data_IF_419813512095
#
_entry.id   IF_419813512095
#
_cell.length_a   1.000
_cell.length_b   1.000
_cell.length_c   1.000
_cell.angle_alpha   90.00
_cell.angle_beta   90.00
_cell.angle_gamma   90.00
#
_symmetry.space_group_name_H-M   'P 1'
#
loop_
_entity.id
_entity.type
_entity.pdbx_description
1 polymer ?
#
# COMPACT_ATOMS: atom_id res chain seq x y z
N UNK A 1 -22.96 16.61 3.92
CA UNK A 1 -21.93 15.78 4.82
C UNK A 1 -20.70 15.09 3.49
N UNK A 2 -20.06 16.08 2.51
CA UNK A 2 -19.27 15.83 1.98
C UNK A 2 -18.09 14.87 2.53
N UNK A 3 -17.85 13.53 2.50
CA UNK A 3 -17.20 12.49 3.11
C UNK A 3 -15.74 12.58 2.16
N UNK A 4 -14.80 13.44 2.54
CA UNK A 4 -13.45 13.53 1.70
C UNK A 4 -12.36 12.38 1.60
N UNK A 5 -12.62 11.25 1.28
CA UNK A 5 -11.99 10.01 1.59
C UNK A 5 -10.32 9.92 2.01
N UNK A 6 -9.86 11.51 0.97
CA UNK A 6 -8.24 12.10 1.40
C UNK A 6 -8.38 12.38 2.28
N UNK A 7 -8.63 13.20 2.94
CA UNK A 7 -9.17 13.78 4.30
C UNK A 7 -8.92 13.03 5.14
N UNK A 8 -9.56 12.04 4.97
CA UNK A 8 -9.52 10.57 6.07
C UNK A 8 -8.58 9.80 6.15
N UNK A 9 -7.95 9.86 4.85
CA UNK A 9 -6.49 9.07 4.75
C UNK A 9 -5.16 9.95 5.71
N UNK A 10 -5.68 11.43 5.38
CA UNK A 10 -4.02 11.98 6.07
C UNK A 10 -4.94 12.12 7.41
N UNK A 11 -5.73 12.18 7.70
CA UNK A 11 -5.82 11.72 9.36
C UNK A 11 -5.72 10.91 9.64
N UNK A 12 -5.83 9.66 9.21
CA UNK A 12 -5.23 8.22 9.68
C UNK A 12 -3.75 8.52 9.14
N UNK A 13 -2.92 9.28 8.67
CA UNK A 13 -1.14 9.61 8.35
C UNK A 13 -0.78 10.17 9.28
N UNK A 14 -1.64 11.30 9.45
CA UNK A 14 -0.82 12.57 10.74
C UNK A 14 -1.22 11.79 12.38
N UNK A 15 -2.45 11.07 12.84
CA UNK A 15 -2.07 10.39 13.92
C UNK A 15 -1.53 9.03 13.85
N UNK A 16 -1.27 8.58 13.08
CA UNK A 16 -0.40 6.67 13.22
C UNK A 16 0.82 7.12 12.66
N UNK A 17 1.03 7.60 11.67
CA UNK A 17 2.56 7.92 11.18
C UNK A 17 3.07 8.64 11.65
N UNK A 18 2.40 10.15 11.43
CA UNK A 18 3.03 11.38 12.29
C UNK A 18 3.14 11.67 13.74
N UNK A 19 1.93 10.02 14.57
CA UNK A 19 2.15 10.00 15.43
C UNK A 19 1.17 11.38 16.66
N UNK A 20 0.82 12.05 16.00
CA UNK A 20 -0.21 13.59 16.14
C UNK A 20 -0.90 13.09 17.04
N UNK A 21 -1.10 14.11 18.22
CA UNK A 21 -1.95 13.59 19.63
C UNK A 21 -3.33 14.55 19.28
N UNK A 22 -2.93 15.34 18.00
CA UNK A 22 -4.33 15.93 18.01
C UNK A 22 -4.41 16.26 16.58
N UNK A 23 -5.33 16.48 15.85
CA UNK A 23 -5.29 15.86 14.16
C UNK A 23 -7.25 16.57 13.82
N UNK A 24 -6.84 17.68 13.39
CA UNK A 24 -8.05 18.17 12.56
C UNK A 24 -8.30 18.41 11.43
N UNK A 25 -9.23 17.15 10.25
CA UNK A 25 -9.81 17.48 9.26
C UNK A 25 -10.16 18.86 9.51
N UNK A 26 -10.40 19.32 7.34
CA UNK A 26 -11.10 20.78 6.96
C UNK A 26 -10.72 21.92 8.44
N UNK A 27 -9.39 22.14 8.47
CA UNK A 27 -9.60 23.16 9.18
C UNK A 27 -9.24 24.50 8.73
N UNK A 28 -9.91 25.34 9.34
CA UNK A 28 -10.02 26.81 8.61
C UNK A 28 -9.99 27.95 9.42
N UNK A 29 -9.51 29.04 8.73
CA UNK A 29 -9.49 30.33 9.60
C UNK A 29 -10.84 31.09 10.22
N UNK A 30 -10.47 31.11 11.32
CA UNK A 30 -11.79 31.72 12.24
C UNK A 30 -11.86 33.08 11.81
N UNK A 31 -12.89 34.11 11.39
CA UNK A 31 -12.66 35.27 11.38
C UNK A 31 -12.41 35.70 12.49
N UNK A 32 -12.64 35.50 13.80
CA UNK A 32 -13.04 35.52 15.42
C UNK A 32 -11.41 36.11 16.00
N UNK A 33 -10.46 35.17 14.73
CA UNK A 33 -9.21 34.53 15.13
C UNK A 33 -8.02 36.67 15.20
N UNK A 34 -7.47 36.83 16.13
CA UNK A 34 -6.23 37.57 16.29
C UNK A 34 -5.48 37.39 15.32
N UNK A 35 -4.61 37.53 14.33
CA UNK A 35 -3.85 37.51 13.50
C UNK A 35 -2.40 38.11 14.22
N UNK A 36 -1.27 37.70 14.53
CA UNK A 36 -0.06 37.78 15.00
C UNK A 36 0.72 38.12 13.70
N UNK A 37 1.93 39.47 14.37
CA UNK A 37 2.89 39.09 13.19
C UNK A 37 2.50 39.91 11.78
N UNK A 38 2.04 40.61 11.58
CA UNK A 38 0.93 40.99 10.34
C UNK A 38 1.82 41.79 9.79
N UNK A 39 2.67 42.57 10.04
CA UNK A 39 3.72 43.16 9.27
C UNK A 39 4.72 42.33 8.45
N UNK A 40 4.85 41.35 9.41
CA UNK A 40 6.04 40.45 8.84
C UNK A 40 5.54 39.87 7.26
N UNK A 41 4.46 39.08 7.91
CA UNK A 41 3.12 38.63 7.18
C UNK A 41 3.06 39.26 5.78
N UNK A 42 2.39 40.69 6.11
CA UNK A 42 2.83 41.47 4.59
C UNK A 42 3.32 41.77 3.63
N UNK A 43 4.63 41.69 4.46
CA UNK A 43 6.28 41.58 3.88
C UNK A 43 6.45 40.16 3.45
N UNK A 44 6.11 39.34 3.56
CA UNK A 44 6.79 38.55 3.26
C UNK A 44 5.45 37.61 1.92
N UNK A 45 4.31 38.15 1.93
CA UNK A 45 3.42 37.96 1.01
C UNK A 45 3.64 38.84 -0.33
N UNK A 46 4.43 40.06 -0.37
CA UNK A 46 4.91 40.43 -1.01
C UNK A 46 6.40 40.23 -1.78
N UNK A 47 6.99 39.93 -0.89
CA UNK A 47 8.79 39.32 -1.11
C UNK A 47 8.23 37.71 -2.15
N UNK A 48 7.20 37.08 -1.72
CA UNK A 48 7.22 35.69 -2.90
C UNK A 48 6.31 36.43 -3.74
N UNK A 49 5.35 37.03 -3.76
CA UNK A 49 4.85 37.55 -5.11
C UNK A 49 6.08 38.16 -6.41
N UNK A 50 7.13 39.10 -5.57
CA UNK A 50 7.76 39.26 -6.04
C UNK A 50 8.82 38.90 -6.77
N UNK A 51 9.22 37.71 -5.85
CA UNK A 51 10.32 36.65 -6.27
C UNK A 51 9.74 35.62 -7.44
N UNK A 52 8.79 35.30 -7.31
CA UNK A 52 7.97 34.44 -8.38
C UNK A 52 7.52 35.31 -9.81
N UNK A 53 7.15 36.38 -9.54
CA UNK A 53 7.16 37.44 -10.70
C UNK A 53 8.24 37.60 -11.59
N UNK A 54 9.55 38.06 -11.25
CA UNK A 54 11.05 38.05 -11.58
C UNK A 54 11.33 36.59 -11.96
N UNK A 55 11.09 35.61 -11.47
CA UNK A 55 11.95 34.46 -12.04
C UNK A 55 11.11 33.36 -12.41
N UNK A 56 10.10 33.51 -12.60
CA UNK A 56 8.78 32.76 -13.57
C UNK A 56 8.25 33.78 -14.06
N UNK A 57 8.25 34.85 -14.36
CA UNK A 57 7.25 35.62 -15.27
C UNK A 57 5.37 35.31 -14.82
N UNK A 58 5.36 34.90 -13.30
CA UNK A 58 3.87 34.79 -13.19
C UNK A 58 3.93 35.19 -11.78
N UNK A 59 2.52 36.26 -11.33
CA UNK A 59 2.85 36.09 -10.18
C UNK A 59 1.78 35.15 -8.95
N UNK A 60 2.16 34.98 -7.69
CA UNK A 60 1.58 33.32 -7.26
C UNK A 60 0.28 33.65 -6.77
N UNK A 61 -0.31 34.99 -6.37
CA UNK A 61 -1.31 35.35 -5.69
C UNK A 61 -2.35 36.42 -7.11
N UNK A 62 -3.38 35.67 -6.20
CA UNK A 62 -4.36 37.26 -7.55
C UNK A 62 -4.48 38.62 -7.50
N UNK A 63 -4.25 39.02 -8.68
CA UNK A 63 -4.14 40.36 -8.80
C UNK A 63 -5.25 40.91 -7.85
N UNK A 64 -4.84 42.10 -6.98
CA UNK A 64 -5.85 42.40 -6.43
C UNK A 64 -6.56 42.08 -5.23
N UNK A 65 -6.17 40.76 -4.94
CA UNK A 65 -5.98 39.78 -3.75
C UNK A 65 -4.92 40.53 -2.51
N UNK A 66 -5.39 40.99 -1.11
CA UNK A 66 -5.00 41.83 -0.27
C UNK A 66 -4.58 40.36 0.51
N UNK A 67 -3.11 40.68 1.32
CA UNK A 67 -2.68 39.29 2.27
C UNK A 67 -3.40 39.62 3.25
N UNK A 68 -4.92 40.16 3.64
CA UNK A 68 -5.38 39.90 4.94
C UNK A 68 -6.62 39.14 4.08
N UNK A 69 -7.55 39.29 3.10
CA UNK A 69 -8.19 38.37 2.10
C UNK A 69 -7.62 37.19 1.75
N UNK A 70 -6.24 36.79 1.42
CA UNK A 70 -5.75 35.83 1.06
C UNK A 70 -5.75 34.78 2.54
N UNK A 71 -5.07 35.39 3.60
CA UNK A 71 -5.02 34.76 4.77
C UNK A 71 -6.18 34.12 5.35
N UNK A 72 -7.14 35.29 5.77
CA UNK A 72 -9.04 34.98 5.66
C UNK A 72 -9.24 33.88 5.16
N UNK A 73 -8.81 33.64 3.84
CA UNK A 73 -8.99 32.19 3.40
C UNK A 73 -8.03 31.54 3.20
N UNK A 74 -7.85 31.19 4.67
CA UNK A 74 -6.61 30.03 5.18
C UNK A 74 -7.66 29.04 5.95
N UNK A 75 -7.35 27.59 4.54
CA UNK A 75 -8.04 26.42 4.89
C UNK A 75 -6.44 25.48 4.95
N UNK A 76 -6.85 24.03 5.30
CA UNK A 76 -5.85 23.27 5.28
C UNK A 76 -6.62 21.92 5.17
N UNK A 77 -6.82 20.85 4.26
CA UNK A 77 -7.19 19.80 4.33
C UNK A 77 -7.76 18.51 5.52
N UNK A 78 -5.85 18.67 6.29
CA UNK A 78 -5.64 18.13 7.25
C UNK A 78 -4.51 18.85 7.94
N UNK A 79 -4.99 19.24 9.53
CA UNK A 79 -3.85 20.26 10.43
C UNK A 79 -3.59 19.04 11.49
N UNK A 80 -1.96 18.16 12.00
CA UNK A 80 -1.71 17.79 12.70
C UNK A 80 -1.08 18.39 14.09
N UNK A 81 -0.88 17.79 15.22
CA UNK A 81 0.24 18.22 16.03
C UNK A 81 0.82 17.07 16.88
N UNK A 82 2.09 17.46 16.76
CA UNK A 82 2.67 16.10 17.60
C UNK A 82 3.30 16.71 19.05
N UNK A 83 3.59 16.59 20.01
CA UNK A 83 3.97 16.41 21.38
C UNK A 83 4.66 15.78 21.65
N UNK A 84 6.17 16.06 21.27
CA UNK A 84 7.15 14.92 21.69
C UNK A 84 8.41 15.36 22.13
N UNK A 85 9.38 14.47 23.31
CA UNK A 85 10.12 14.95 24.51
C UNK A 85 9.98 16.77 24.70
N UNK A 86 8.82 17.34 24.87
CA UNK A 86 8.66 18.57 25.38
C UNK A 86 8.16 19.65 24.10
N UNK A 87 8.55 18.96 22.46
CA UNK A 87 9.05 20.11 21.36
C UNK A 87 7.18 19.67 20.78
N UNK A 88 6.57 20.90 20.22
CA UNK A 88 5.64 20.66 19.65
C UNK A 88 5.92 20.93 18.18
N UNK A 89 5.57 20.17 17.06
CA UNK A 89 5.74 19.51 15.59
C UNK A 89 4.22 19.90 15.47
N UNK A 90 4.22 21.13 14.09
CA UNK A 90 2.60 21.18 13.60
C UNK A 90 2.88 20.78 11.97
N UNK A 91 1.89 20.00 11.56
CA UNK A 91 1.80 19.26 10.06
C UNK A 91 0.55 20.21 9.59
N UNK A 92 0.48 20.22 8.57
CA UNK A 92 -0.61 20.69 7.55
C UNK A 92 -0.58 20.37 6.37
N UNK A 93 -1.26 19.91 5.83
CA UNK A 93 -1.34 18.91 4.54
C UNK A 93 -2.45 19.82 3.78
N UNK A 94 -2.10 19.92 2.74
CA UNK A 94 -3.09 20.53 1.40
C UNK A 94 -3.28 19.16 0.76
N UNK A 95 -4.34 18.59 0.19
CA UNK A 95 -4.47 17.05 -0.89
C UNK A 95 -5.37 17.11 -1.74
N UNK A 96 -4.72 16.79 -2.85
CA UNK A 96 -5.72 16.76 -4.18
C UNK A 96 -5.59 15.64 -4.96
N UNK A 97 -6.92 15.24 -4.97
CA UNK A 97 -7.17 13.76 -5.85
C UNK A 97 -8.28 14.07 -7.08
N UNK A 98 -7.57 13.65 -8.01
CA UNK A 98 -8.34 13.50 -9.47
C UNK A 98 -7.89 12.31 -10.28
N UNK A 99 -8.71 11.54 -10.46
CA UNK A 99 -8.63 9.66 -11.59
C UNK A 99 -7.60 10.00 -12.28
N UNK A 100 -7.96 11.25 -13.46
CA UNK A 100 -6.90 11.36 -14.45
C UNK A 100 -5.61 12.20 -14.32
N UNK A 101 -5.88 12.67 -13.08
CA UNK A 101 -4.46 13.57 -12.37
C UNK A 101 -4.65 15.20 -12.96
N UNK A 102 -3.72 15.56 -11.93
CA UNK A 102 -4.16 17.10 -11.39
C UNK A 102 -3.90 17.72 -12.36
N UNK A 103 -4.92 18.71 -12.76
CA UNK A 103 -5.32 19.60 -13.44
C UNK A 103 -6.31 20.73 -13.49
N UNK A 104 -5.35 22.23 -13.10
CA UNK A 104 -6.23 23.16 -12.74
C UNK A 104 -6.73 24.32 -13.92
N UNK A 105 -5.61 23.96 -14.95
CA UNK A 105 -6.10 24.34 -16.06
C UNK A 105 -4.93 24.53 -17.06
N UNK A 106 -3.93 25.58 -16.96
CA UNK A 106 -2.38 25.29 -17.58
C UNK A 106 -1.48 24.69 -16.67
N UNK A 107 -0.47 24.32 -17.58
CA UNK A 107 0.81 23.58 -16.11
C UNK A 107 0.89 24.57 -15.34
N UNK A 108 1.54 26.04 -15.81
CA UNK A 108 1.91 26.86 -15.11
C UNK A 108 0.20 27.99 -13.80
N UNK A 109 -0.53 27.95 -13.99
CA UNK A 109 -1.66 27.85 -13.40
C UNK A 109 -1.96 26.97 -12.14
N UNK A 110 -1.10 25.40 -12.67
CA UNK A 110 -1.21 24.40 -11.83
C UNK A 110 -0.24 24.52 -10.97
N UNK A 111 0.59 25.10 -11.23
CA UNK A 111 2.00 25.07 -10.42
C UNK A 111 1.68 26.68 -9.55
N UNK A 112 1.47 27.06 -9.43
CA UNK A 112 0.97 28.79 -9.38
C UNK A 112 -0.02 28.68 -8.30
N UNK A 113 -0.75 27.54 -8.46
CA UNK A 113 -2.13 27.43 -7.51
C UNK A 113 -1.51 26.63 -6.19
N UNK A 114 -0.93 25.61 -6.64
CA UNK A 114 0.26 24.78 -5.16
C UNK A 114 0.49 25.92 -4.58
N UNK A 115 1.76 26.55 -4.80
CA UNK A 115 2.36 26.97 -4.36
C UNK A 115 1.76 28.49 -3.56
N UNK A 116 0.90 29.06 -4.07
CA UNK A 116 -0.02 29.67 -3.32
C UNK A 116 -1.22 28.91 -2.17
N UNK A 117 -1.21 27.31 -3.03
CA UNK A 117 -1.68 27.00 -1.07
C UNK A 117 -0.61 26.64 -0.03
N UNK A 118 0.36 26.26 -0.46
CA UNK A 118 1.85 26.20 0.84
C UNK A 118 2.14 27.44 1.13
N UNK A 119 1.93 28.91 0.53
CA UNK A 119 2.68 29.93 1.01
C UNK A 119 1.41 30.36 1.63
N UNK A 120 0.47 29.94 1.45
CA UNK A 120 -1.06 30.76 2.46
C UNK A 120 -1.10 29.75 3.56
N UNK A 121 -0.82 28.59 3.40
CA UNK A 121 -0.52 27.79 4.69
C UNK A 121 0.47 28.10 5.97
N UNK A 122 1.96 28.45 5.17
CA UNK A 122 2.48 28.99 6.12
C UNK A 122 2.23 30.18 6.20
N UNK A 123 2.13 31.20 5.84
CA UNK A 123 1.72 32.59 6.30
C UNK A 123 0.54 32.07 7.68
N UNK A 124 -0.20 31.65 7.83
CA UNK A 124 -1.23 30.91 8.50
C UNK A 124 -0.97 30.44 9.68
N UNK A 125 -0.23 29.53 9.74
CA UNK A 125 0.26 28.76 10.75
C UNK A 125 1.48 29.92 11.77
N UNK A 126 2.25 31.08 11.02
CA UNK A 126 3.13 31.78 11.65
C UNK A 126 1.52 32.90 12.10
N UNK A 127 0.90 33.56 11.32
CA UNK A 127 0.26 34.41 12.08
C UNK A 127 -1.29 33.96 13.07
N UNK A 128 -1.70 32.74 12.50
CA UNK A 128 -2.87 32.41 13.95
C UNK A 128 -2.12 31.23 14.92
N UNK A 129 -1.54 30.22 14.18
CA UNK A 129 -0.73 29.52 15.28
C UNK A 129 0.72 29.59 15.92
N UNK A 130 1.13 31.04 15.92
CA UNK A 130 2.08 31.49 17.02
C UNK A 130 3.40 30.27 16.34
N UNK A 131 3.39 29.82 15.15
CA UNK A 131 4.30 29.00 15.19
C UNK A 131 5.59 29.33 13.96
N UNK A 132 6.71 29.04 14.10
CA UNK A 132 7.86 29.28 13.02
C UNK A 132 8.38 28.40 12.38
N UNK A 133 8.14 26.56 13.48
CA UNK A 133 8.34 25.73 12.44
C UNK A 133 7.28 24.78 12.14
N UNK A 134 7.26 23.78 11.42
CA UNK A 134 6.81 22.47 10.93
C UNK A 134 6.95 22.48 9.19
N UNK A 135 5.68 21.13 9.02
CA UNK A 135 6.07 20.14 8.55
C UNK A 135 4.60 21.04 6.99
N UNK A 136 4.73 21.59 6.13
CA UNK A 136 3.51 21.37 5.11
C UNK A 136 3.93 20.57 3.59
N UNK A 137 2.47 20.09 3.67
CA UNK A 137 2.84 18.78 2.47
C UNK A 137 1.12 19.40 1.75
N UNK A 138 1.96 19.44 0.00
CA UNK A 138 1.12 19.20 -0.48
C UNK A 138 0.99 17.85 -1.20
N UNK A 139 -0.15 17.11 -0.82
CA UNK A 139 -0.22 15.72 -1.94
C UNK A 139 -1.27 15.63 -2.64
N UNK A 140 -0.96 14.48 -3.42
CA UNK A 140 -1.68 14.05 -4.60
C UNK A 140 -1.15 12.97 -5.15
N UNK A 141 -2.44 12.03 -5.15
CA UNK A 141 -2.00 10.15 -6.00
C UNK A 141 -1.49 10.24 -7.31
N UNK A 142 -1.47 11.44 -7.80
CA UNK A 142 -1.25 11.30 -9.61
C UNK A 142 -0.97 12.71 -10.44
N UNK A 143 -0.19 13.29 -10.45
CA UNK A 143 0.80 14.50 -11.21
C UNK A 143 1.40 14.19 -12.30
N UNK A 144 0.96 14.97 -12.80
CA UNK A 144 1.93 14.57 -14.60
C UNK A 144 3.37 14.75 -14.55
N UNK A 145 4.24 13.97 -14.89
CA UNK A 145 5.69 14.30 -14.75
C UNK A 145 6.61 16.10 -15.10
N UNK A 146 5.96 16.21 -15.96
CA UNK A 146 6.19 17.92 -16.16
C UNK A 146 5.75 18.64 -15.61
N UNK A 147 4.24 18.66 -14.52
CA UNK A 147 3.79 19.49 -13.79
C UNK A 147 4.94 19.07 -12.58
N UNK A 148 5.48 18.19 -11.61
CA UNK A 148 6.33 18.29 -10.79
C UNK A 148 7.96 18.91 -11.22
N UNK A 149 8.38 18.80 -12.57
CA UNK A 149 9.59 19.13 -13.53
C UNK A 149 9.72 21.08 -12.82
N UNK A 150 8.32 21.55 -13.50
CA UNK A 150 7.98 22.89 -12.98
C UNK A 150 8.24 23.19 -11.42
N UNK A 151 7.53 22.20 -10.50
CA UNK A 151 6.95 22.89 -9.09
C UNK A 151 7.59 22.69 -7.92
N UNK A 152 8.93 21.39 -8.20
CA UNK A 152 9.48 21.36 -7.28
C UNK A 152 10.93 22.13 -7.41
N UNK A 153 11.40 23.10 -8.88
CA UNK A 153 12.05 24.63 -8.36
C UNK A 153 11.19 25.41 -7.62
N UNK A 154 10.01 25.22 -7.70
CA UNK A 154 9.51 26.40 -7.04
C UNK A 154 9.18 26.25 -5.14
N UNK A 155 8.94 25.08 -4.97
CA UNK A 155 9.10 24.36 -3.62
C UNK A 155 10.34 25.00 -3.23
N UNK A 156 11.12 24.57 -3.86
CA UNK A 156 12.61 24.76 -3.12
C UNK A 156 12.89 26.05 -2.84
N UNK A 157 12.19 27.18 -4.02
CA UNK A 157 12.53 29.21 -3.42
C UNK A 157 11.48 29.11 -2.25
N UNK A 158 10.51 28.33 -2.49
CA UNK A 158 9.47 28.75 -1.23
C UNK A 158 10.00 28.65 0.32
N UNK A 159 10.68 26.82 -0.35
CA UNK A 159 11.68 26.89 1.63
C UNK A 159 12.46 27.70 1.72
N UNK A 160 13.24 28.54 0.76
CA UNK A 160 14.70 29.40 0.77
C UNK A 160 14.08 30.65 1.31
N UNK A 161 12.83 31.21 0.57
CA UNK A 161 12.40 32.68 1.31
C UNK A 161 11.99 32.21 2.71
N UNK A 162 11.25 31.09 2.99
CA UNK A 162 10.60 31.25 4.78
C UNK A 162 11.99 31.11 5.17
N UNK A 163 12.59 30.29 4.79
CA UNK A 163 14.24 30.04 6.13
C UNK A 163 14.76 31.34 6.15
N UNK A 164 14.88 32.42 4.75
CA UNK A 164 15.40 33.52 5.04
C UNK A 164 15.21 34.63 5.14
N UNK A 165 13.88 34.29 6.48
CA UNK A 165 12.87 34.99 6.89
C UNK A 165 13.00 34.39 8.56
N UNK A 166 13.84 33.51 8.80
CA UNK A 166 13.57 32.75 10.69
C UNK A 166 12.32 31.93 10.46
N UNK A 167 11.88 31.29 9.41
CA UNK A 167 10.52 30.63 9.39
C UNK A 167 11.25 28.79 8.97
N UNK A 168 11.73 28.33 9.64
CA UNK A 168 11.81 26.59 9.61
C UNK A 168 10.86 25.66 9.15
N UNK A 169 9.91 26.43 8.31
CA UNK A 169 8.78 25.31 7.44
C UNK A 169 9.42 24.37 6.57
N UNK A 170 9.40 23.51 6.54
CA UNK A 170 9.65 22.40 5.22
C UNK A 170 8.47 22.43 4.66
N UNK A 171 8.16 23.18 3.42
CA UNK A 171 7.27 22.67 2.27
C UNK A 171 7.68 21.35 1.72
N UNK A 172 7.51 20.25 1.16
CA UNK A 172 7.37 19.28 0.60
C UNK A 172 6.11 18.99 -0.49
N UNK A 173 6.30 17.88 -1.40
CA UNK A 173 5.27 17.73 -2.42
C UNK A 173 5.65 16.16 -2.25
N UNK A 174 4.09 15.56 -1.95
CA UNK A 174 4.23 13.92 -2.06
C UNK A 174 3.10 13.53 -3.26
N UNK A 175 4.08 13.20 -4.41
CA UNK A 175 3.29 12.54 -5.42
C UNK A 175 3.52 11.45 -6.03
N UNK A 176 2.94 10.58 -6.79
CA UNK A 176 3.10 9.80 -7.62
C UNK A 176 3.30 8.76 -6.59
N UNK A 177 4.45 7.70 -7.07
CA UNK A 177 4.64 6.85 -6.22
C UNK A 177 5.43 7.19 -4.85
N UNK A 178 5.65 8.68 -4.59
CA UNK A 178 5.81 8.76 -2.89
C UNK A 178 4.44 9.05 -2.28
N UNK A 179 3.27 9.41 -2.85
CA UNK A 179 2.28 8.71 -2.29
C UNK A 179 1.86 7.63 -2.13
N UNK A 180 2.28 6.59 -2.52
CA UNK A 180 1.88 5.27 -2.47
C UNK A 180 2.67 4.93 -1.14
N UNK A 181 4.82 5.27 -1.28
CA UNK A 181 5.62 4.73 -0.26
C UNK A 181 5.61 5.62 0.83
N UNK A 182 5.02 6.83 0.97
CA UNK A 182 5.25 7.64 2.20
C UNK A 182 4.06 7.73 2.79
N UNK A 183 2.41 7.12 2.25
CA UNK A 183 1.74 7.96 2.75
C UNK A 183 0.77 6.46 3.13
N UNK A 184 0.49 6.66 1.88
CA UNK A 184 -0.68 4.52 1.57
C UNK A 184 0.12 3.54 2.60
N UNK A 185 1.28 3.31 2.20
CA UNK A 185 1.77 1.73 2.62
C UNK A 185 1.72 1.95 4.11
N UNK A 186 2.47 3.02 4.69
CA UNK A 186 2.88 3.45 6.07
C UNK A 186 1.29 2.66 7.17
N UNK A 187 0.07 3.67 6.14
CA UNK A 187 -0.96 3.75 6.63
C UNK A 187 -1.50 2.15 7.16
N UNK A 188 -1.47 1.63 5.47
CA UNK A 188 -1.79 -0.11 5.60
C UNK A 188 -0.90 -0.60 6.31
N UNK A 189 0.21 -0.57 6.26
CA UNK A 189 1.21 -1.19 7.36
C UNK A 189 0.74 -1.05 8.82
N UNK A 190 0.37 -0.11 9.38
CA UNK A 190 -0.32 0.37 10.98
C UNK A 190 -1.53 0.03 10.74
N UNK A 191 -2.62 -0.50 9.97
CA UNK A 191 -3.80 -0.63 9.99
C UNK A 191 -4.13 -2.07 10.70
N UNK A 192 -3.09 -2.93 10.63
CA UNK A 192 -3.39 -4.18 11.39
C UNK A 192 -3.21 -3.99 13.14
N UNK A 193 -4.13 -4.20 13.44
CA UNK A 193 -4.20 -4.48 14.93
C UNK A 193 -4.61 -2.91 15.34
N UNK A 194 -5.25 -2.12 14.45
CA UNK A 194 -6.02 -0.89 14.83
C UNK A 194 -7.88 -1.29 14.79
N UNK A 195 -7.94 -1.88 16.46
CA UNK A 195 -9.03 -2.96 16.45
C UNK A 195 -10.52 -1.79 16.68
N UNK A 196 -10.52 -0.39 16.74
CA UNK A 196 -11.13 0.26 17.41
C UNK A 196 -11.12 2.15 17.27
N UNK A 197 -11.54 2.16 15.68
CA UNK A 197 -11.26 3.47 15.16
C UNK A 197 -12.73 4.16 14.57
N UNK A 198 -13.45 5.06 14.79
CA UNK A 198 -14.10 5.91 14.31
C UNK A 198 -13.67 6.40 12.39
N UNK A 199 -12.67 5.90 12.07
CA UNK A 199 -11.48 6.28 11.14
C UNK A 199 -12.16 6.13 9.61
N UNK A 200 -12.36 6.34 8.94
CA UNK A 200 -13.57 5.94 8.13
C UNK A 200 -12.05 5.21 6.97
N UNK A 201 -11.32 5.88 6.42
CA UNK A 201 -10.28 5.06 5.60
C UNK A 201 -10.23 3.80 6.21
N UNK A 202 -9.51 3.85 7.46
CA UNK A 202 -8.96 2.89 8.07
C UNK A 202 -10.27 1.28 7.60
N UNK A 203 -11.20 1.68 8.66
CA UNK A 203 -12.56 0.61 8.51
C UNK A 203 -12.79 0.47 7.12
N UNK A 204 -12.87 1.17 5.89
CA UNK A 204 -13.53 0.93 4.89
C UNK A 204 -11.86 0.22 4.17
N UNK A 205 -11.09 0.18 4.51
CA UNK A 205 -9.66 -0.69 4.29
C UNK A 205 -9.72 -2.28 4.82
N UNK A 206 -10.37 -2.61 6.14
CA UNK A 206 -10.25 -3.81 6.46
C UNK A 206 -11.74 -4.52 6.28
N UNK A 207 -12.36 -3.31 5.74
CA UNK A 207 -13.39 -4.31 5.30
C UNK A 207 -13.38 -4.80 3.95
N UNK A 208 -12.95 -3.78 3.00
CA UNK A 208 -12.25 -4.24 1.72
C UNK A 208 -11.56 -5.60 2.22
N UNK A 209 -10.48 -5.62 2.94
CA UNK A 209 -9.23 -6.78 3.02
C UNK A 209 -10.30 -7.83 3.53
N UNK A 210 -11.33 -8.27 3.91
CA UNK A 210 -12.25 -9.22 4.62
C UNK A 210 -12.70 -10.13 3.29
N UNK A 211 -12.89 -9.00 2.45
CA UNK A 211 -13.56 -9.78 1.21
C UNK A 211 -12.56 -9.65 0.05
N UNK A 212 -11.35 -8.74 -0.14
CA UNK A 212 -9.85 -9.33 -0.79
C UNK A 212 -9.85 -11.35 -0.66
N UNK A 213 -9.27 -11.56 -1.82
CA UNK A 213 -9.02 -13.27 -1.75
C UNK A 213 -7.24 -13.18 -1.20
N UNK A 214 -6.83 -13.94 -0.63
CA UNK A 214 -5.57 -14.82 -0.33
C UNK A 214 -4.49 -13.77 -0.88
N UNK A 215 -4.65 -13.80 -2.31
CA UNK A 215 -3.64 -13.04 -3.23
C UNK A 215 -3.59 -11.28 -2.81
N UNK A 216 -4.47 -11.17 -2.24
CA UNK A 216 -4.28 -9.24 -2.13
C UNK A 216 -4.31 -8.80 -0.48
N UNK A 217 -4.49 -9.68 0.11
CA UNK A 217 -4.13 -9.97 1.35
C UNK A 217 -2.43 -9.68 1.22
N UNK A 218 -2.14 -10.50 0.88
CA UNK A 218 -1.29 -9.89 0.48
C UNK A 218 -0.25 -9.40 -0.38
N UNK A 219 -1.28 -8.14 -0.45
CA UNK A 219 -0.62 -6.63 -1.48
C UNK A 219 0.65 -6.04 -0.34
N UNK A 220 0.42 -5.92 1.06
CA UNK A 220 1.02 -5.56 1.68
C UNK A 220 1.98 -6.37 2.43
N UNK A 221 2.28 -7.44 1.79
CA UNK A 221 3.13 -8.41 2.19
C UNK A 221 4.22 -9.23 0.28
N UNK A 222 3.67 -8.29 -0.76
CA UNK A 222 4.30 -8.63 -2.02
C UNK A 222 4.77 -7.31 -2.95
N UNK A 223 4.17 -6.15 -2.41
CA UNK A 223 4.84 -4.68 -3.34
C UNK A 223 6.02 -5.00 -3.12
N UNK A 224 7.31 -5.20 -2.66
CA UNK A 224 8.33 -5.15 -2.48
C UNK A 224 8.98 -6.27 -3.58
N UNK A 225 8.03 -7.37 -4.12
CA UNK A 225 8.88 -8.24 -4.82
C UNK A 225 8.43 -8.03 -6.34
N UNK A 226 8.12 -6.64 -6.88
CA UNK A 226 7.95 -6.65 -8.02
C UNK A 226 8.08 -4.80 -8.86
N UNK A 227 9.80 -4.41 -8.86
CA UNK A 227 10.27 -3.70 -9.69
C UNK A 227 11.01 -2.84 -9.43
N UNK A 228 11.63 -2.26 -10.10
CA UNK A 228 13.55 -2.26 -10.53
C UNK A 228 14.68 -1.78 -8.86
N UNK A 229 15.49 -2.28 -9.43
CA UNK A 229 17.01 -2.52 -7.96
C UNK A 229 16.92 -1.22 -7.28
N UNK A 230 16.32 -0.29 -6.53
CA UNK A 230 16.68 0.52 -6.52
C UNK A 230 15.69 1.65 -5.19
N UNK A 231 14.55 0.95 -4.90
CA UNK A 231 13.64 1.26 -3.83
C UNK A 231 13.21 0.23 -2.77
N UNK A 232 14.13 0.63 -1.76
CA UNK A 232 13.42 0.16 -0.35
C UNK A 232 13.83 0.83 0.74
N UNK A 233 14.59 1.66 1.03
CA UNK A 233 14.79 2.64 2.13
C UNK A 233 13.38 3.50 2.23
N UNK A 234 12.82 3.80 0.84
CA UNK A 234 11.66 5.26 0.81
C UNK A 234 10.39 4.54 1.96
N UNK A 235 9.69 3.50 1.77
CA UNK A 235 8.36 2.96 2.31
C UNK A 235 8.22 3.36 3.71
N UNK A 236 9.58 3.05 4.48
CA UNK A 236 9.87 3.37 6.05
C UNK A 236 9.87 4.40 6.40
N UNK A 237 10.38 5.54 5.14
CA UNK A 237 10.86 6.83 5.74
C UNK A 237 9.84 7.62 6.88
N UNK A 238 8.91 7.67 6.78
CA UNK A 238 7.89 8.09 7.18
C UNK A 238 7.50 7.68 8.44
N UNK A 239 7.34 6.26 8.93
CA UNK A 239 7.28 5.16 9.77
C UNK A 239 8.92 5.86 11.24
N UNK A 240 8.52 5.76 12.62
CA UNK A 240 9.40 5.87 13.30
C UNK A 240 10.10 4.35 13.84
N UNK A 241 11.64 4.27 13.82
CA UNK A 241 12.01 2.83 14.25
C UNK A 241 11.27 1.83 14.88
N UNK A 242 10.39 2.04 16.47
CA UNK A 242 9.63 1.85 17.26
C UNK A 242 8.39 1.47 16.67
N UNK A 243 7.78 1.66 15.92
CA UNK A 243 6.90 1.11 14.98
C UNK A 243 7.43 0.64 13.89
N UNK A 244 8.54 0.96 13.11
CA UNK A 244 8.90 -0.08 12.41
C UNK A 244 9.37 -1.81 13.08
N UNK A 245 9.73 -1.63 14.38
CA UNK A 245 10.10 -2.97 15.01
C UNK A 245 8.52 -3.80 15.54
N UNK A 246 7.65 -3.06 15.90
CA UNK A 246 6.48 -3.24 16.09
C UNK A 246 5.53 -3.96 15.00
N UNK A 247 5.47 -3.45 14.11
CA UNK A 247 4.95 -3.65 13.21
C UNK A 247 5.52 -4.43 12.03
N UNK A 248 6.63 -4.32 11.46
CA UNK A 248 7.09 -4.88 10.43
C UNK A 248 7.92 -5.94 10.71
N UNK A 249 8.99 -5.81 11.97
CA UNK A 249 9.92 -6.59 12.18
C UNK A 249 8.91 -7.99 12.93
N UNK A 250 8.30 -7.43 13.99
CA UNK A 250 7.25 -8.24 14.82
C UNK A 250 6.44 -9.42 13.88
N UNK A 251 5.88 -8.56 12.65
CA UNK A 251 4.94 -9.93 11.80
C UNK A 251 5.58 -10.46 10.84
N UNK A 252 7.09 -10.11 10.63
CA UNK A 252 8.27 -10.86 10.03
C UNK A 252 8.86 -12.55 10.92
N UNK A 253 8.81 -12.06 12.08
CA UNK A 253 9.49 -12.93 13.28
C UNK A 253 7.77 -13.88 13.84
N UNK A 254 6.93 -13.28 13.22
CA UNK A 254 5.30 -14.40 14.09
C UNK A 254 4.85 -15.06 12.37
N UNK A 255 5.61 -14.21 11.22
CA UNK A 255 5.33 -15.13 10.09
C UNK A 255 6.25 -16.19 9.66
N UNK A 256 7.56 -16.49 10.71
CA UNK A 256 8.72 -17.40 10.85
C UNK A 256 9.41 -16.85 9.84
N UNK A 257 9.74 -15.84 9.39
CA UNK A 257 11.22 -15.78 8.76
C UNK A 257 12.29 -15.61 8.69
N UNK A 258 12.58 -15.88 10.13
CA UNK A 258 14.05 -16.26 11.22
C UNK A 258 13.83 -17.87 11.37
N UNK A 259 15.04 -18.14 11.47
CA UNK A 259 15.01 -19.74 11.87
C UNK A 259 15.05 -20.05 13.29
N UNK A 260 14.61 -21.24 13.72
CA UNK A 260 14.54 -21.47 15.23
C UNK A 260 16.20 -21.23 15.76
N UNK A 261 17.08 -21.17 15.07
CA UNK A 261 18.43 -20.95 15.75
C UNK A 261 18.88 -19.58 15.80
N UNK A 262 18.21 -18.80 14.69
CA UNK A 262 18.29 -17.42 14.51
C UNK A 262 17.47 -16.88 16.11
N UNK A 263 16.55 -17.69 15.97
CA UNK A 263 15.45 -16.87 17.27
C UNK A 263 16.24 -17.40 18.63
N UNK A 264 16.53 -18.24 18.95
CA UNK A 264 17.82 -18.38 19.81
C UNK A 264 18.99 -17.34 20.19
N UNK A 265 18.99 -17.09 18.98
CA UNK A 265 20.34 -15.86 18.99
C UNK A 265 19.35 -14.82 19.08
N UNK A 266 18.57 -14.52 19.28
CA UNK A 266 17.89 -13.41 19.15
C UNK A 266 17.20 -13.15 20.98
N UNK A 267 17.61 -13.97 21.73
CA UNK A 267 17.68 -14.37 23.00
C UNK A 267 19.28 -13.80 24.04
N UNK A 268 19.85 -14.11 22.63
CA UNK A 268 21.34 -13.15 23.58
C UNK A 268 21.54 -11.73 23.37
N UNK A 269 22.17 -10.95 24.42
CA UNK A 269 22.79 -9.84 24.17
C UNK A 269 23.50 -9.46 23.19
N UNK A 270 24.44 -10.48 22.95
CA UNK A 270 25.97 -9.94 21.88
C UNK A 270 25.41 -10.45 20.29
N UNK A 271 24.25 -11.27 20.24
CA UNK A 271 23.88 -10.97 18.63
C UNK A 271 23.02 -10.04 18.70
N UNK A 272 22.11 -9.29 19.43
CA UNK A 272 21.15 -8.36 19.40
C UNK A 272 22.22 -7.21 19.23
N UNK A 273 23.27 -7.22 19.72
CA UNK A 273 24.12 -5.91 19.93
C UNK A 273 25.14 -6.12 18.26
N UNK A 274 25.46 -7.02 17.95
CA UNK A 274 25.97 -7.54 16.34
C UNK A 274 25.29 -7.02 15.17
N UNK A 275 23.69 -7.78 15.54
CA UNK A 275 22.82 -7.33 14.32
C UNK A 275 21.78 -6.04 14.39
N UNK A 276 21.44 -5.70 15.49
CA UNK A 276 20.40 -4.10 15.40
C UNK A 276 20.99 -3.38 16.55
N UNK A 277 22.31 -3.19 17.00
CA UNK A 277 22.87 -2.48 17.37
C UNK A 277 22.50 -2.18 19.25
N UNK A 278 21.20 -2.93 19.85
CA UNK A 278 20.20 -3.42 20.44
C UNK A 278 21.84 -3.59 21.96
N UNK A 279 21.45 -3.08 23.05
CA UNK A 279 22.12 -3.56 24.20
C UNK A 279 21.47 -4.27 25.12
N UNK A 280 20.35 -4.43 24.67
CA UNK A 280 19.41 -6.00 25.38
C UNK A 280 19.11 -7.10 24.49
N UNK A 281 18.79 -8.27 24.53
CA UNK A 281 18.09 -9.23 23.94
C UNK A 281 17.13 -8.32 23.33
N UNK A 282 16.87 -8.84 21.97
CA UNK A 282 15.63 -8.72 21.09
C UNK A 282 14.69 -9.42 21.41
N UNK A 283 15.00 -10.61 21.79
CA UNK A 283 13.67 -11.39 22.04
C UNK A 283 13.63 -12.00 23.67
N UNK A 284 12.93 -11.80 24.47
CA UNK A 284 12.86 -12.87 25.64
C UNK A 284 11.72 -13.75 25.66
N UNK A 285 12.10 -14.85 26.60
CA UNK A 285 10.35 -15.69 27.22
C UNK A 285 9.43 -15.32 28.23
N UNK A 286 8.26 -15.47 27.61
CA UNK A 286 7.60 -15.11 28.92
C UNK A 286 7.37 -15.60 30.08
N UNK A 287 8.20 -16.86 30.01
CA UNK A 287 8.86 -17.66 30.89
C UNK A 287 10.08 -17.98 31.79
N UNK A 288 10.95 -16.46 30.88
CA UNK A 288 12.35 -16.55 31.65
C UNK A 288 11.70 -14.83 32.58
N UNK A 289 12.70 -14.61 33.46
CA UNK A 289 13.04 -13.61 33.97
C UNK A 289 13.57 -13.01 33.20
N UNK A 290 13.11 -11.28 33.28
CA UNK A 290 13.23 -9.91 32.38
C UNK A 290 12.84 -8.73 32.69
N UNK A 291 13.71 -7.42 32.51
CA UNK A 291 12.94 -5.94 32.98
C UNK A 291 11.90 -5.47 32.20
N UNK A 292 10.78 -5.79 32.42
CA UNK A 292 9.83 -5.69 31.77
C UNK A 292 9.50 -4.11 31.06
N UNK A 293 10.31 -3.24 31.77
CA UNK A 293 10.74 -1.91 31.22
C UNK A 293 11.62 -1.66 29.74
N UNK A 294 12.18 -2.27 29.37
CA UNK A 294 12.68 -2.44 28.07
C UNK A 294 12.29 -3.24 27.10
N UNK A 295 10.75 -3.82 27.16
CA UNK A 295 10.36 -4.71 26.14
C UNK A 295 8.92 -4.52 26.13
N UNK A 296 8.51 -4.52 25.34
CA UNK A 296 6.97 -3.85 24.42
C UNK A 296 5.93 -4.84 25.66
N UNK A 297 5.11 -4.12 25.87
CA UNK A 297 3.57 -4.82 26.30
C UNK A 297 3.00 -5.91 25.76
N UNK A 298 2.54 -6.20 24.43
CA UNK A 298 2.21 -7.15 23.73
C UNK A 298 3.20 -8.18 23.65
N UNK A 299 2.93 -9.31 24.07
CA UNK A 299 3.67 -10.80 23.41
C UNK A 299 3.33 -10.88 22.25
N UNK A 300 4.57 -11.55 21.17
CA UNK A 300 4.78 -12.04 19.99
C UNK A 300 4.98 -13.09 20.10
N UNK A 301 3.95 -14.03 19.09
CA UNK A 301 3.83 -15.72 19.11
C UNK A 301 4.60 -16.05 17.57
N UNK A 302 5.68 -16.49 18.33
CA UNK A 302 6.51 -17.70 17.35
C UNK A 302 6.73 -18.86 17.30
N UNK A 303 6.58 -19.61 15.95
CA UNK A 303 6.16 -21.13 16.52
C UNK A 303 5.34 -22.15 17.59
N UNK A 304 4.60 -21.35 17.84
CA UNK A 304 4.08 -21.43 19.11
C UNK A 304 4.18 -20.71 20.30
N UNK A 305 5.31 -20.48 20.41
CA UNK A 305 5.72 -19.85 21.91
C UNK A 305 5.74 -18.67 21.85
N UNK A 306 5.48 -18.41 22.67
CA UNK A 306 5.70 -16.44 23.13
C UNK A 306 7.19 -15.52 23.47
N UNK A 307 6.98 -14.62 23.43
CA UNK A 307 8.32 -13.90 23.68
C UNK A 307 7.29 -12.34 23.82
N UNK A 308 8.32 -11.58 24.30
CA UNK A 308 8.54 -9.93 24.27
C UNK A 308 9.44 -9.88 23.40
N UNK A 309 9.25 -8.57 22.93
CA UNK A 309 10.19 -7.59 21.75
C UNK A 309 10.83 -6.49 22.48
N UNK A 310 11.84 -6.18 22.48
CA UNK A 310 12.86 -4.89 23.01
C UNK A 310 12.08 -4.08 22.62
N UNK A 311 11.85 -3.27 23.26
CA UNK A 311 11.38 -1.71 23.06
C UNK A 311 12.26 -0.54 23.32
N UNK A 312 13.68 -0.82 23.20
CA UNK A 312 14.77 0.28 23.10
C UNK A 312 15.65 0.32 22.10
N UNK A 313 14.74 0.80 20.99
CA UNK A 313 15.23 1.43 19.94
C UNK A 313 14.96 3.00 19.80
N UNK A 314 16.49 3.36 19.07
CA UNK A 314 17.00 5.03 19.25
C UNK A 314 17.40 5.18 17.51
N UNK A 315 16.65 6.69 17.17
CA UNK A 315 17.47 7.50 15.99
C UNK A 315 17.71 8.45 16.50
N UNK A 316 18.77 8.77 17.32
CA UNK A 316 19.54 10.21 17.54
C UNK A 316 20.45 9.98 16.44
N UNK A 317 21.46 11.01 16.23
CA UNK A 317 23.01 10.82 15.56
C UNK A 317 23.80 10.18 16.72
N UNK A 318 23.93 9.63 17.92
CA UNK A 318 24.66 9.28 18.72
C UNK A 318 24.63 7.57 18.47
N UNK A 319 23.45 7.28 18.90
CA UNK A 319 22.83 6.02 18.52
C UNK A 319 21.55 5.49 17.26
N UNK A 320 21.79 5.25 16.73
CA UNK A 320 20.71 5.12 15.50
C UNK A 320 20.51 3.52 14.83
N UNK A 321 19.53 3.19 15.69
CA UNK A 321 19.92 1.40 15.15
C UNK A 321 18.84 1.49 13.90
N UNK A 322 18.30 1.94 13.85
CA UNK A 322 17.30 2.26 12.15
C UNK A 322 18.47 1.04 10.93
N UNK A 323 19.73 1.34 10.77
CA UNK A 323 20.34 1.44 9.35
C UNK A 323 20.36 -0.72 9.40
N UNK A 324 20.71 -0.77 11.14
CA UNK A 324 20.58 -2.38 11.31
C UNK A 324 19.35 -3.45 11.06
N UNK A 325 18.48 -2.27 11.59
CA UNK A 325 16.78 -3.08 11.56
C UNK A 325 16.66 -3.28 10.01
N UNK A 326 16.73 -2.09 9.52
CA UNK A 326 16.42 -1.83 7.74
C UNK A 326 17.09 -3.21 7.09
N UNK A 327 18.13 -3.19 7.47
CA UNK A 327 19.46 -4.53 6.84
C UNK A 327 18.60 -5.55 6.82
N UNK A 328 18.47 -5.73 8.58
CA UNK A 328 18.07 -7.35 9.07
C UNK A 328 16.76 -7.55 8.19
N UNK A 329 16.04 -6.27 7.81
CA UNK A 329 15.07 -6.75 7.26
C UNK A 329 14.54 -6.95 5.92
N UNK A 330 15.77 -6.12 4.82
CA UNK A 330 16.29 -6.22 3.86
C UNK A 330 16.66 -7.88 3.48
N UNK A 331 17.95 -8.35 4.37
CA UNK A 331 18.46 -9.52 4.35
C UNK A 331 17.86 -10.26 4.23
N UNK A 332 16.67 -10.88 5.66
CA UNK A 332 15.40 -11.44 5.50
C UNK A 332 14.75 -11.81 4.45
N UNK A 333 13.92 -10.46 3.89
CA UNK A 333 13.45 -10.19 2.52
C UNK A 333 13.77 -10.89 1.48
N UNK A 334 15.45 -10.18 1.08
CA UNK A 334 15.89 -11.02 0.21
C UNK A 334 16.10 -12.67 -0.02
N UNK A 335 16.44 -13.34 1.83
CA UNK A 335 16.51 -14.70 1.54
C UNK A 335 15.24 -15.27 0.97
N UNK A 336 13.71 -14.93 1.47
CA UNK A 336 12.46 -14.85 0.92
C UNK A 336 12.44 -14.92 -0.41
N UNK A 337 13.24 -13.67 -1.08
CA UNK A 337 13.24 -13.96 -2.37
C UNK A 337 14.15 -14.55 -3.45
N UNK A 338 15.23 -15.00 -2.31
CA UNK A 338 16.20 -15.93 -3.00
C UNK A 338 15.62 -17.07 -3.18
N UNK A 339 14.94 -17.86 -1.97
CA UNK A 339 14.44 -18.62 -1.95
C UNK A 339 13.04 -18.81 -2.63
N UNK A 340 12.38 -17.95 -2.72
CA UNK A 340 11.20 -17.88 -3.53
C UNK A 340 11.61 -18.20 -5.27
N UNK A 341 12.76 -16.85 -5.35
CA UNK A 341 13.52 -17.00 -6.69
C UNK A 341 13.98 -18.44 -7.24
N UNK A 342 14.88 -19.15 -5.86
CA UNK A 342 15.24 -20.65 -6.69
C UNK A 342 13.97 -21.72 -6.50
N UNK A 343 13.11 -21.64 -6.04
CA UNK A 343 11.96 -22.00 -6.49
C UNK A 343 10.67 -21.76 -7.58
N UNK A 344 11.12 -20.18 -7.82
CA UNK A 344 10.74 -19.94 -9.24
C UNK A 344 11.64 -20.54 -10.35
N UNK A 345 12.52 -20.35 -9.53
CA UNK A 345 13.74 -20.76 -11.30
C UNK A 345 13.68 -22.31 -11.09
N UNK A 346 13.45 -23.06 -10.14
CA UNK A 346 13.48 -24.38 -10.03
C UNK A 346 11.58 -24.90 -10.96
N UNK A 347 10.67 -24.02 -11.38
CA UNK A 347 9.17 -24.15 -11.18
C UNK A 347 9.70 -23.18 -13.06
N UNK A 348 10.17 -22.70 -13.39
CA UNK A 348 10.38 -21.64 -14.89
C UNK A 348 12.52 -21.83 -14.95
N UNK A 349 12.33 -22.36 -16.08
CA UNK A 349 11.83 -22.53 -17.56
C UNK A 349 10.59 -22.87 -17.87
N UNK A 350 9.97 -21.61 -18.37
CA UNK A 350 8.99 -20.61 -18.37
C UNK A 350 7.46 -21.56 -18.87
N UNK A 351 6.13 -20.67 -18.24
CA UNK A 351 6.29 -19.66 -17.24
C UNK A 351 4.93 -19.73 -16.64
N UNK A 352 4.33 -19.60 -15.36
CA UNK A 352 3.16 -19.45 -14.44
C UNK A 352 2.74 -17.63 -14.55
N UNK A 353 1.90 -17.26 -13.92
CA UNK A 353 0.78 -17.44 -13.60
C UNK A 353 -0.56 -17.39 -13.86
N UNK A 354 -1.25 -17.28 -13.66
CA UNK A 354 -2.38 -17.53 -11.86
C UNK A 354 -2.65 -15.80 -11.50
N UNK A 355 -3.71 -15.16 -12.43
CA UNK A 355 -5.14 -15.09 -12.04
C UNK A 355 -5.39 -14.27 -10.60
N UNK A 356 -6.93 -14.21 -10.48
CA UNK A 356 -7.43 -13.50 -9.31
C UNK A 356 -7.64 -11.96 -9.48
N UNK A 357 -8.84 -10.84 -9.18
CA UNK A 357 -9.80 -11.14 -8.33
C UNK A 357 -11.26 -10.58 -9.16
N UNK A 358 -12.19 -9.98 -7.98
CA UNK A 358 -12.97 -11.16 -6.90
C UNK A 358 -14.53 -10.33 -6.67
N UNK A 359 -14.98 -11.35 -5.98
CA UNK A 359 -16.20 -10.49 -4.89
C UNK A 359 -17.19 -9.50 -4.89
N UNK A 360 -18.54 -9.41 -5.10
CA UNK A 360 -19.52 -10.23 -4.31
C UNK A 360 -20.75 -10.56 -4.43
N UNK A 361 -21.75 -11.83 -4.64
CA UNK A 361 -23.33 -12.05 -5.44
C UNK A 361 -23.97 -10.79 -5.16
N UNK A 362 -24.54 -10.94 -6.10
CA UNK A 362 -26.42 -10.70 -6.08
C UNK A 362 -26.22 -12.52 -6.53
N UNK A 363 -27.17 -13.18 -6.49
CA UNK A 363 -27.64 -14.44 -6.97
C UNK A 363 -28.18 -14.30 -8.52
N UNK A 364 -26.88 -14.22 -9.80
CA UNK A 364 -27.27 -14.99 -11.26
C UNK A 364 -26.91 -15.95 -11.36
N UNK A 365 -28.32 -16.72 -12.11
CA UNK A 365 -27.64 -18.06 -12.81
C UNK A 365 -26.05 -17.73 -13.35
N UNK A 366 -25.19 -19.16 -13.72
CA UNK A 366 -24.47 -19.49 -14.07
C UNK A 366 -24.58 -18.85 -15.65
N UNK A 367 -25.45 -18.62 -16.30
CA UNK A 367 -25.47 -18.31 -17.49
C UNK A 367 -25.34 -16.70 -17.54
N UNK A 368 -26.12 -16.10 -17.25
CA UNK A 368 -26.01 -14.40 -16.93
C UNK A 368 -24.67 -14.00 -16.26
N UNK A 369 -23.98 -14.83 -15.18
CA UNK A 369 -22.98 -14.40 -14.65
C UNK A 369 -21.69 -14.45 -15.84
N UNK A 370 -21.65 -15.88 -16.73
CA UNK A 370 -20.77 -15.60 -17.91
C UNK A 370 -21.05 -15.42 -19.44
N UNK A 371 -22.34 -14.37 -19.35
CA UNK A 371 -22.74 -14.19 -20.92
C UNK A 371 -21.54 -13.14 -21.79
N UNK A 372 -21.10 -12.63 -21.09
CA UNK A 372 -20.08 -11.94 -21.86
C UNK A 372 -19.13 -12.28 -22.42
N UNK A 373 -18.85 -13.82 -21.45
CA UNK A 373 -17.32 -14.15 -21.87
C UNK A 373 -17.54 -15.47 -22.94
N UNK A 374 -16.63 -15.57 -23.86
CA UNK A 374 -16.40 -16.55 -24.84
C UNK A 374 -16.67 -17.86 -24.28
N UNK A 375 -16.87 -19.08 -24.30
CA UNK A 375 -16.81 -20.31 -24.28
C UNK A 375 -15.06 -21.08 -23.62
N UNK A 376 -14.43 -20.46 -24.97
CA UNK A 376 -12.60 -20.68 -24.28
C UNK A 376 -12.16 -20.15 -23.17
N UNK A 377 -12.70 -18.69 -23.07
CA UNK A 377 -12.57 -17.72 -21.67
C UNK A 377 -13.10 -18.48 -20.37
N UNK A 378 -14.24 -18.91 -20.51
CA UNK A 378 -14.76 -19.48 -19.57
C UNK A 378 -14.23 -20.88 -19.16
N UNK A 379 -13.72 -21.40 -19.73
CA UNK A 379 -13.06 -22.74 -19.80
C UNK A 379 -11.71 -22.48 -19.22
N UNK A 380 -10.77 -21.20 -19.52
CA UNK A 380 -9.50 -20.99 -18.72
C UNK A 380 -9.94 -20.31 -17.14
N UNK A 381 -10.96 -19.65 -17.18
CA UNK A 381 -11.07 -18.67 -16.22
C UNK A 381 -11.77 -19.07 -14.87
N UNK A 382 -12.30 -20.63 -15.76
CA UNK A 382 -13.66 -21.07 -14.44
C UNK A 382 -13.29 -22.23 -14.37
N UNK A 383 -13.44 -22.88 -15.33
CA UNK A 383 -13.11 -24.96 -15.64
C UNK A 383 -11.99 -25.10 -15.20
N UNK A 384 -10.82 -24.47 -15.56
CA UNK A 384 -9.58 -25.06 -15.20
C UNK A 384 -9.15 -24.39 -13.26
N UNK A 385 -9.04 -23.24 -13.29
CA UNK A 385 -9.32 -22.92 -11.63
C UNK A 385 -9.90 -24.22 -10.60
N UNK A 386 -11.24 -24.40 -11.55
CA UNK A 386 -11.93 -25.51 -10.81
C UNK A 386 -11.42 -26.80 -10.82
N UNK A 387 -10.87 -27.12 -11.43
CA UNK A 387 -10.15 -28.55 -11.71
C UNK A 387 -8.84 -28.54 -11.29
N UNK A 388 -8.12 -27.59 -11.07
CA UNK A 388 -6.59 -27.38 -9.89
C UNK A 388 -7.11 -27.09 -8.70
N UNK A 389 -7.99 -26.29 -8.24
CA UNK A 389 -8.95 -26.52 -7.14
C UNK A 389 -9.47 -27.97 -6.53
N UNK A 390 -9.18 -29.07 -7.62
CA UNK A 390 -9.99 -29.81 -6.89
C UNK A 390 -11.43 -30.37 -7.08
N UNK A 391 -12.03 -29.90 -8.00
CA UNK A 391 -13.81 -29.95 -7.84
C UNK A 391 -14.06 -31.15 -8.75
N UNK A 392 -12.91 -31.75 -9.39
CA UNK A 392 -12.99 -32.81 -9.61
C UNK A 392 -12.29 -34.05 -9.06
N UNK A 393 -13.21 -34.94 -8.99
CA UNK A 393 -12.69 -36.51 -8.47
C UNK A 393 -10.96 -37.01 -8.83
N UNK A 394 -10.55 -37.89 -8.03
CA UNK A 394 -9.54 -38.68 -9.02
C UNK A 394 -10.04 -39.47 -10.07
N UNK A 395 -10.70 -40.16 -9.94
CA UNK A 395 -11.71 -41.17 -11.41
C UNK A 395 -12.53 -40.44 -12.25
N UNK A 396 -12.64 -38.68 -11.92
CA UNK A 396 -13.42 -37.86 -12.53
C UNK A 396 -11.85 -37.49 -13.69
N UNK A 397 -11.38 -36.91 -13.09
CA UNK A 397 -9.87 -36.71 -13.51
C UNK A 397 -9.73 -37.57 -14.65
N UNK A 398 -9.23 -38.73 -14.28
CA UNK A 398 -9.42 -39.94 -15.28
C UNK A 398 -10.28 -39.97 -16.76
N UNK A 399 -11.45 -40.14 -16.48
CA UNK A 399 -12.58 -40.12 -17.06
C UNK A 399 -12.39 -38.58 -18.25
N UNK A 400 -12.09 -37.67 -17.65
CA UNK A 400 -12.00 -36.54 -18.16
C UNK A 400 -10.72 -36.86 -19.46
N UNK A 401 -9.92 -37.99 -19.08
CA UNK A 401 -8.83 -38.00 -20.40
C UNK A 401 -9.03 -39.14 -21.18
N UNK A 402 -10.35 -39.85 -21.62
CA UNK A 402 -11.02 -40.16 -22.51
C UNK A 402 -12.17 -38.92 -23.35
N UNK A 403 -12.42 -39.46 -24.90
CA UNK A 403 -12.75 -39.03 -25.46
C UNK A 403 -14.04 -38.87 -25.19
N UNK A 404 -14.71 -39.75 -24.79
CA UNK A 404 -16.19 -40.77 -24.80
C UNK A 404 -16.83 -39.74 -23.30
N UNK A 405 -16.04 -39.56 -22.43
CA UNK A 405 -16.59 -38.58 -21.29
C UNK A 405 -17.03 -37.18 -21.81
N UNK A 406 -16.00 -36.77 -21.94
CA UNK A 406 -15.17 -35.44 -22.67
C UNK A 406 -16.44 -34.82 -23.69
N UNK A 407 -16.40 -36.04 -24.96
CA UNK A 407 -17.65 -35.71 -25.56
C UNK A 407 -18.96 -35.46 -24.87
N UNK A 408 -19.57 -36.81 -24.07
CA UNK A 408 -20.96 -36.32 -23.14
C UNK A 408 -20.82 -35.47 -22.16
N UNK A 409 -19.94 -34.84 -21.64
CA UNK A 409 -19.98 -34.18 -20.63
C UNK A 409 -19.82 -32.76 -20.70
N UNK A 410 -18.98 -32.42 -21.62
CA UNK A 410 -18.68 -31.12 -22.11
C UNK A 410 -18.50 -30.79 -23.71
N UNK A 411 -19.38 -31.80 -24.75
CA UNK A 411 -19.56 -31.48 -25.97
C UNK A 411 -18.14 -31.78 -26.86
N UNK A 412 -17.38 -32.01 -26.32
CA UNK A 412 -15.69 -31.84 -26.81
C UNK A 412 -15.72 -33.05 -27.65
N UNK A 413 -14.70 -32.85 -29.01
CA UNK A 413 -14.55 -33.98 -29.85
C UNK A 413 -13.08 -35.13 -29.66
N UNK A 414 -12.60 -34.33 -28.40
CA UNK A 414 -11.26 -34.79 -27.68
C UNK A 414 -11.21 -35.15 -26.69
N UNK A 415 -10.21 -35.41 -25.93
CA UNK A 415 -10.09 -35.51 -24.53
C UNK A 415 -10.15 -34.20 -23.71
N UNK A 416 -10.77 -34.36 -22.43
CA UNK A 416 -10.88 -32.62 -22.43
C UNK A 416 -9.36 -32.55 -21.69
N UNK A 417 -9.06 -33.03 -20.86
CA UNK A 417 -7.11 -33.65 -20.13
C UNK A 417 -6.79 -34.35 -21.01
N UNK A 418 -5.35 -34.13 -20.98
CA UNK A 418 -4.35 -34.91 -21.61
C UNK A 418 -3.20 -35.26 -20.60
N UNK A 419 -2.82 -35.93 -20.11
CA UNK A 419 -1.69 -36.18 -18.56
C UNK A 419 -0.25 -35.60 -19.68
N UNK A 420 1.06 -34.79 -18.97
CA UNK A 420 2.11 -34.30 -19.70
C UNK A 420 2.86 -35.09 -20.12
N UNK A 421 2.68 -36.68 -19.41
CA UNK A 421 3.85 -37.97 -19.96
C UNK A 421 3.00 -39.01 -21.43
N UNK A 422 1.44 -38.61 -21.84
CA UNK A 422 1.40 -38.65 -22.93
C UNK A 422 2.04 -37.92 -24.54
N UNK A 423 1.41 -38.73 -25.72
CA UNK A 423 1.54 -38.06 -26.69
C UNK A 423 0.99 -36.81 -26.59
N UNK A 424 0.93 -35.09 -27.66
CA UNK A 424 -0.15 -34.34 -27.03
C UNK A 424 0.14 -33.35 -28.76
N UNK A 425 -0.87 -33.62 -29.31
CA UNK A 425 -0.97 -32.43 -29.91
C UNK A 425 -1.67 -31.15 -29.81
N UNK A 426 -0.40 -30.26 -29.68
CA UNK A 426 -0.44 -28.91 -29.30
C UNK A 426 -1.22 -27.99 -29.88
N UNK A 427 -1.92 -28.66 -31.33
CA UNK A 427 -3.00 -27.65 -32.25
C UNK A 427 -4.24 -27.63 -31.29
N UNK A 428 -4.34 -28.60 -30.59
CA UNK A 428 -5.69 -28.92 -29.65
C UNK A 428 -5.56 -28.84 -28.42
N UNK A 429 -4.98 -28.55 -27.81
CA UNK A 429 -4.57 -28.31 -26.27
C UNK A 429 -4.32 -26.88 -26.13
N UNK A 430 -4.68 -26.24 -24.86
CA UNK A 430 -3.84 -25.09 -24.78
C UNK A 430 -2.47 -25.01 -24.28
N UNK A 431 -1.54 -24.16 -24.91
CA UNK A 431 -0.41 -24.40 -24.70
C UNK A 431 0.45 -24.15 -22.90
N UNK A 432 -0.02 -23.78 -22.12
CA UNK A 432 0.05 -23.50 -20.53
C UNK A 432 -1.14 -25.14 -19.90
N UNK A 433 -0.35 -25.61 -19.20
CA UNK A 433 -1.02 -26.95 -18.82
C UNK A 433 -1.30 -26.33 -17.29
N UNK A 434 -2.30 -27.30 -16.96
CA UNK A 434 -3.05 -27.08 -15.61
C UNK A 434 -2.22 -27.89 -14.48
N UNK A 435 -2.36 -27.67 -12.87
CA UNK A 435 -1.61 -28.95 -12.07
C UNK A 435 -2.85 -29.61 -11.38
N UNK A 436 -3.80 -30.99 -11.20
CA UNK A 436 -4.78 -31.20 -10.42
C UNK A 436 -3.42 -32.51 -9.80
N UNK A 437 -3.40 -31.97 -8.41
CA UNK A 437 -3.17 -32.79 -7.22
C UNK A 437 -2.02 -33.16 -7.66
N UNK A 438 -1.16 -32.66 -8.11
CA UNK A 438 0.34 -32.37 -8.65
C UNK A 438 0.90 -33.18 -9.84
N UNK A 439 0.04 -33.49 -9.98
CA UNK A 439 -0.10 -33.98 -12.07
C UNK A 439 -0.43 -33.25 -13.00
N UNK A 440 0.59 -33.21 -13.99
CA UNK A 440 0.38 -32.37 -14.93
C UNK A 440 -1.02 -32.65 -16.41
N UNK A 441 -1.55 -32.08 -16.57
CA UNK A 441 -2.51 -32.14 -17.81
C UNK A 441 -2.23 -30.77 -18.56
N UNK A 442 -2.45 -31.14 -19.97
CA UNK A 442 -3.33 -29.93 -20.64
C UNK A 442 -4.30 -30.06 -20.83
N UNK A 443 -5.63 -29.22 -21.35
CA UNK A 443 -6.65 -29.18 -21.14
C UNK A 443 -7.05 -28.60 -22.67
N UNK A 444 -8.23 -28.90 -23.26
CA UNK A 444 -8.03 -29.10 -24.61
C UNK A 444 -8.75 -27.70 -24.98
N UNK A 445 -8.26 -27.21 -26.37
CA UNK A 445 -8.91 -25.80 -26.68
C UNK A 445 -9.56 -25.65 -27.92
N UNK A 446 -10.31 -26.73 -28.06
CA UNK A 446 -11.68 -26.82 -28.92
C UNK A 446 -12.45 -26.34 -28.62
N UNK A 447 -13.16 -25.46 -28.75
CA UNK A 447 -14.63 -24.80 -27.85
C UNK A 447 -14.90 -23.98 -29.25
N UNK A 448 -16.38 -24.38 -28.98
CA UNK A 448 -17.19 -24.08 -30.28
C UNK A 448 -18.23 -23.15 -29.69
N UNK A 449 -18.65 -22.32 -30.23
CA UNK A 449 -20.54 -21.28 -30.16
C UNK A 449 -20.47 -21.36 -31.22
N UNK A 450 -21.45 -22.39 -32.12
CA UNK A 450 -22.14 -22.73 -33.46
C UNK A 450 -23.26 -22.69 -33.00
N UNK A 451 -24.40 -22.64 -33.54
CA UNK A 451 -25.66 -23.26 -33.72
C UNK A 451 -25.69 -24.78 -34.07
N UNK A 452 -25.09 -25.64 -34.17
CA UNK A 452 -24.88 -26.87 -34.40
C UNK A 452 -23.58 -27.70 -33.53
N UNK A 453 -22.93 -26.79 -32.67
CA UNK A 453 -21.84 -27.36 -31.59
C UNK A 453 -21.60 -26.71 -30.99
N UNK A 454 -22.24 -26.04 -29.72
CA UNK A 454 -21.94 -25.02 -28.58
C UNK A 454 -21.96 -25.98 -27.37
N UNK A 455 -20.56 -25.70 -26.93
CA UNK A 455 -19.94 -26.32 -25.86
C UNK A 455 -20.15 -25.27 -24.85
N UNK A 456 -20.66 -24.21 -24.86
CA UNK A 456 -20.88 -23.06 -23.54
C UNK A 456 -21.96 -24.03 -22.66
N UNK A 457 -22.74 -24.72 -22.92
CA UNK A 457 -24.18 -25.38 -22.69
C UNK A 457 -23.81 -26.26 -21.49
N UNK A 458 -23.13 -27.16 -21.97
CA UNK A 458 -22.41 -28.27 -21.28
C UNK A 458 -21.61 -27.85 -20.26
N UNK A 459 -20.71 -26.79 -20.47
CA UNK A 459 -19.78 -26.05 -19.67
C UNK A 459 -20.34 -25.64 -18.41
N UNK A 460 -20.67 -24.44 -18.94
CA UNK A 460 -21.65 -23.95 -17.35
C UNK A 460 -22.86 -25.30 -16.92
N UNK A 461 -23.15 -26.15 -17.26
CA UNK A 461 -23.67 -27.07 -16.81
C UNK A 461 -23.14 -27.94 -15.66
N UNK A 462 -21.58 -28.16 -15.54
CA UNK A 462 -20.88 -28.92 -15.10
C UNK A 462 -20.49 -28.07 -14.37
N UNK A 463 -19.86 -27.11 -14.19
CA UNK A 463 -19.85 -25.70 -13.39
C UNK A 463 -20.22 -25.81 -12.53
N UNK A 464 -22.13 -25.59 -12.81
CA UNK A 464 -23.23 -25.23 -11.94
C UNK A 464 -23.64 -26.34 -11.26
N UNK A 465 -23.65 -27.33 -11.49
CA UNK A 465 -23.36 -28.65 -10.38
C UNK A 465 -22.36 -28.77 -9.62
N UNK A 466 -21.24 -28.57 -10.11
CA UNK A 466 -20.11 -28.71 -9.24
C UNK A 466 -19.92 -27.53 -8.16
N UNK A 467 -20.78 -26.38 -8.28
CA UNK A 467 -20.65 -24.94 -7.32
C UNK A 467 -21.69 -25.88 -6.51
N UNK A 468 -22.56 -26.16 -7.12
CA UNK A 468 -24.19 -26.50 -5.79
C UNK A 468 -23.50 -28.31 -4.98
N UNK A 469 -22.35 -28.77 -5.46
CA UNK A 469 -22.01 -30.31 -4.67
C UNK A 469 -21.09 -29.96 -3.51
N UNK A 470 -20.59 -28.95 -3.05
CA UNK A 470 -19.83 -28.73 -1.73
C UNK A 470 -20.62 -28.43 -0.88
N UNK A 471 -20.24 -29.11 -0.02
CA UNK A 471 -20.53 -28.71 1.73
C UNK A 471 -20.70 -27.23 1.77
N UNK A 472 -21.55 -26.99 2.75
CA UNK A 472 -21.05 -25.63 3.39
C UNK A 472 -20.46 -26.14 4.61
N UNK A 473 -19.06 -25.52 4.60
CA UNK A 473 -18.02 -25.06 6.26
C UNK A 473 -17.22 -24.19 5.96
#
# INVERSE_FOLDING_TARGET
MKIEMCENLFYSFLRHVKECQIVQTNWKVSKQWTIRHEEEISNLYQIIDDHFSAKYQYKVFKQNSSYRQFIFQGEADAVGVSFENGEKTVFAVDVAFHEFGLNYGSRAETVRRIIAKCARTALCLYGYMDTVSGEIIFASPKVGGSILDDLIPCIEDLNLILHRHNLDFKVRVIANEDFNSSVLQPILLMSDGIADTSELFIRGYQMYNMFAPAASRSYTRTVAAERPENVNSDVYKELKIGQLAQRVLRTMLEAGTATIEEIELMQTAEYSKSTFDLQYPLLVSTQADFDPVRYYSQPLRISGKEYKMCSQWFEVPANNDRPYLLKWIEDHRKTLEKESMLFRKKKEAPKIAEDYQAVKKVEQDVYEKYKELKVGQIAQQVLRPMLEAGYASEDEVRHMQTKEYSKSTFDIQYPLLVAADSDINFARYYAVPLWIRGKKYYMCNDWYEKAHNDDRSYLLSWIDKRLKEQPLD
#
